data_IF_406936092828
#
_entry.id   IF_406936092828
#
_cell.length_a   1.000
_cell.length_b   1.000
_cell.length_c   1.000
_cell.angle_alpha   90.00
_cell.angle_beta   90.00
_cell.angle_gamma   90.00
#
_symmetry.space_group_name_H-M   'P 1'
#
loop_
_entity.id
_entity.type
_entity.pdbx_description
1 polymer ?
#
# COMPACT_ATOMS: atom_id res chain seq x y z
N UNK A 1 -15.89 0.67 25.25
CA UNK A 1 -16.42 1.77 23.78
C UNK A 1 -15.95 2.97 23.15
N UNK A 2 -15.52 3.41 24.24
CA UNK A 2 -14.88 5.26 24.12
C UNK A 2 -13.97 4.87 23.67
N UNK A 3 -13.09 4.18 23.69
CA UNK A 3 -11.58 3.84 23.20
C UNK A 3 -11.05 3.66 21.99
N UNK A 4 -12.25 3.05 21.13
CA UNK A 4 -12.09 2.41 20.15
C UNK A 4 -12.69 3.75 18.86
N UNK A 5 -13.68 5.01 19.57
CA UNK A 5 -14.15 6.20 18.87
C UNK A 5 -12.53 7.02 18.84
N UNK A 6 -11.98 7.18 19.91
CA UNK A 6 -10.62 7.96 20.09
C UNK A 6 -9.52 7.77 18.52
N UNK A 7 -9.45 6.00 18.41
CA UNK A 7 -8.98 5.53 17.73
C UNK A 7 -9.23 6.48 15.97
N UNK A 8 -10.56 5.51 16.01
CA UNK A 8 -11.19 5.66 14.47
C UNK A 8 -11.23 7.56 14.18
N UNK A 9 -11.32 8.32 15.10
CA UNK A 9 -11.23 10.11 14.60
C UNK A 9 -9.57 10.39 14.51
N UNK A 10 -8.95 9.38 14.89
CA UNK A 10 -7.57 10.44 14.74
C UNK A 10 -6.96 9.72 13.57
N UNK A 11 -7.38 8.55 13.06
CA UNK A 11 -7.12 7.44 11.81
C UNK A 11 -7.42 8.45 10.98
N UNK A 12 -9.13 8.39 11.15
CA UNK A 12 -9.57 9.59 9.40
C UNK A 12 -9.03 10.87 9.80
N UNK A 13 -8.74 11.35 10.66
CA UNK A 13 -8.53 13.11 10.53
C UNK A 13 -7.13 12.62 9.64
N UNK A 14 -5.90 11.50 9.94
CA UNK A 14 -5.17 11.56 9.55
C UNK A 14 -4.75 11.28 7.99
N UNK A 15 -5.44 10.49 8.10
CA UNK A 15 -5.71 9.86 6.70
C UNK A 15 -6.05 10.80 5.53
N UNK A 16 -7.22 11.99 5.80
CA UNK A 16 -8.09 12.83 5.55
C UNK A 16 -6.98 13.97 4.90
N UNK A 17 -5.93 14.30 6.22
CA UNK A 17 -4.60 15.01 5.85
C UNK A 17 -3.92 14.34 4.81
N UNK A 18 -3.43 12.75 5.10
CA UNK A 18 -2.40 12.73 4.14
C UNK A 18 -3.06 12.84 3.09
N UNK A 19 -3.87 12.57 2.30
CA UNK A 19 -4.61 12.36 0.80
C UNK A 19 -4.13 13.94 0.37
N UNK A 20 -3.97 15.10 0.47
CA UNK A 20 -3.77 16.13 0.54
C UNK A 20 -2.13 16.37 0.22
N UNK A 21 -1.56 15.83 0.49
CA UNK A 21 0.11 15.98 0.48
C UNK A 21 0.96 14.44 -0.13
N UNK A 22 0.43 13.77 -0.32
CA UNK A 22 0.80 12.28 -0.90
C UNK A 22 -0.15 12.25 -1.85
N UNK A 23 0.48 11.41 -2.95
CA UNK A 23 -0.22 11.41 -4.45
C UNK A 23 -0.94 9.81 -4.11
N UNK A 24 -2.28 9.85 -4.36
CA UNK A 24 -3.09 8.95 -4.31
C UNK A 24 -2.40 7.36 -4.16
N UNK A 25 -1.81 7.47 -5.32
CA UNK A 25 -0.77 6.13 -6.06
C UNK A 25 0.39 6.04 -4.96
N UNK A 26 0.90 6.73 -4.22
CA UNK A 26 1.65 6.03 -3.26
C UNK A 26 1.39 5.50 -2.08
N UNK A 27 -0.09 6.27 -1.77
CA UNK A 27 -0.50 5.84 -0.35
C UNK A 27 -0.80 4.80 -0.57
N UNK A 28 -1.72 3.96 -2.00
CA UNK A 28 -1.74 2.41 -2.58
C UNK A 28 -0.68 1.69 -2.14
N UNK A 29 0.30 2.21 -2.98
CA UNK A 29 1.11 1.37 -3.37
C UNK A 29 2.05 0.41 -1.81
N UNK A 30 1.98 1.96 -0.95
CA UNK A 30 2.55 1.56 0.68
C UNK A 30 1.44 1.20 1.01
N UNK A 31 0.14 0.94 1.40
CA UNK A 31 -1.22 -0.04 1.74
C UNK A 31 -0.87 -1.39 1.12
N UNK A 32 -0.19 -1.50 0.31
CA UNK A 32 -0.35 -3.19 -0.07
C UNK A 32 1.06 -3.66 0.38
N UNK A 33 2.13 -2.89 0.06
CA UNK A 33 3.35 -3.32 0.85
C UNK A 33 3.24 -3.60 2.49
N UNK A 34 2.41 -3.14 3.07
CA UNK A 34 2.09 -2.93 4.28
C UNK A 34 1.71 -4.39 4.68
N UNK A 35 0.68 -5.17 4.12
CA UNK A 35 0.97 -6.44 3.79
C UNK A 35 1.27 -7.38 3.80
N UNK A 36 2.40 -7.36 3.23
CA UNK A 36 3.39 -8.25 2.63
C UNK A 36 4.46 -7.91 3.96
N UNK A 37 4.46 -6.34 4.58
CA UNK A 37 5.16 -6.71 5.50
C UNK A 37 3.99 -7.35 7.28
N UNK A 38 2.93 -6.91 6.99
CA UNK A 38 2.40 -7.64 8.11
C UNK A 38 2.19 -9.18 7.94
N UNK A 39 2.65 -9.95 6.90
CA UNK A 39 2.74 -11.21 6.80
C UNK A 39 4.08 -11.37 7.07
N UNK A 40 5.10 -11.29 6.40
CA UNK A 40 7.02 -11.46 7.25
C UNK A 40 6.62 -10.99 8.51
N UNK A 41 6.10 -10.07 9.34
CA UNK A 41 5.86 -9.96 10.77
C UNK A 41 5.52 -11.03 11.06
N UNK A 42 4.30 -11.44 10.71
CA UNK A 42 3.51 -12.81 11.14
C UNK A 42 4.20 -14.03 11.79
N UNK A 43 4.91 -14.44 10.58
CA UNK A 43 6.02 -15.78 10.09
C UNK A 43 7.26 -15.27 11.40
N UNK A 44 7.75 -14.03 11.02
CA UNK A 44 9.01 -13.83 11.99
C UNK A 44 8.48 -14.02 13.44
N UNK A 45 7.90 -13.45 14.22
CA UNK A 45 6.78 -13.44 15.61
C UNK A 45 6.13 -14.57 15.96
N UNK A 46 5.11 -15.41 15.22
CA UNK A 46 4.96 -16.44 15.25
C UNK A 46 5.59 -17.49 15.82
N UNK A 47 6.79 -17.68 14.62
CA UNK A 47 7.56 -18.91 14.23
C UNK A 47 6.98 -20.23 13.94
N UNK A 48 5.93 -20.17 13.55
CA UNK A 48 5.12 -21.30 13.51
C UNK A 48 5.74 -21.89 11.83
N UNK A 49 5.35 -22.82 10.95
CA UNK A 49 6.11 -23.27 9.58
C UNK A 49 5.20 -22.76 8.71
N UNK A 50 5.85 -22.31 7.73
CA UNK A 50 5.73 -21.16 6.62
C UNK A 50 4.82 -22.13 6.06
N UNK A 51 3.32 -22.20 5.78
CA UNK A 51 2.51 -23.33 4.72
C UNK A 51 2.41 -22.27 2.96
N UNK A 52 2.58 -23.85 2.24
CA UNK A 52 2.64 -23.00 1.06
C UNK A 52 1.42 -22.09 0.55
N UNK A 53 0.89 -21.68 1.48
CA UNK A 53 -0.44 -20.35 1.76
C UNK A 53 0.36 -19.59 1.51
N UNK A 54 0.67 -19.50 2.77
CA UNK A 54 1.26 -18.02 2.62
C UNK A 54 2.45 -17.22 1.62
N UNK A 55 2.77 -18.10 1.03
CA UNK A 55 4.25 -17.70 -0.28
C UNK A 55 2.71 -17.41 -1.10
N UNK A 56 2.02 -18.08 -1.53
CA UNK A 56 0.49 -17.56 -2.07
C UNK A 56 0.24 -16.13 -2.07
N UNK A 57 -0.18 -16.00 -0.81
CA UNK A 57 -0.59 -14.46 -0.58
C UNK A 57 0.27 -13.78 -1.03
N UNK A 58 2.04 -13.89 -0.28
CA UNK A 58 2.59 -12.78 -0.61
C UNK A 58 2.94 -13.05 -1.89
N UNK A 59 2.96 -13.67 -2.96
CA UNK A 59 2.77 -13.78 -4.51
C UNK A 59 1.92 -12.58 -4.81
N UNK A 60 0.92 -13.07 -4.35
CA UNK A 60 -0.82 -12.48 -4.86
C UNK A 60 -0.65 -10.89 -4.32
N UNK A 61 -0.23 -10.28 -3.66
CA UNK A 61 -0.03 -8.96 -2.59
C UNK A 61 1.37 -8.45 -3.23
N UNK A 62 2.29 -9.01 -4.07
CA UNK A 62 3.46 -8.58 -4.92
C UNK A 62 2.99 -8.02 -6.49
N UNK A 63 1.61 -8.77 -7.19
CA UNK A 63 1.66 -8.68 -8.87
C UNK A 63 1.48 -7.18 -8.45
N UNK A 64 0.40 -6.64 -7.74
CA UNK A 64 -0.47 -4.95 -7.69
C UNK A 64 0.52 -4.07 -7.94
N UNK A 65 2.02 -4.49 -7.12
CA UNK A 65 2.96 -3.32 -6.38
C UNK A 65 3.70 -3.14 -7.57
N UNK A 66 4.35 -4.41 -8.25
CA UNK A 66 4.58 -4.46 -9.64
C UNK A 66 3.89 -3.96 -10.91
N UNK A 67 3.19 -4.25 -10.86
CA UNK A 67 2.09 -3.76 -12.12
C UNK A 67 1.86 -2.18 -12.42
N UNK A 68 1.49 -1.75 -10.97
CA UNK A 68 1.42 -0.57 -10.58
C UNK A 68 2.91 0.87 -10.50
N UNK A 69 3.47 -0.10 -9.98
CA UNK A 69 5.53 0.68 -10.39
C UNK A 69 5.39 0.85 -11.81
N UNK A 70 5.33 -0.38 -12.99
CA UNK A 70 5.45 -0.01 -14.23
C UNK A 70 4.25 0.88 -15.07
N UNK A 71 3.19 0.96 -14.49
CA UNK A 71 1.94 1.90 -14.58
C UNK A 71 2.50 3.18 -14.80
N UNK A 72 2.65 3.28 -13.64
CA UNK A 72 3.34 4.86 -12.78
C UNK A 72 4.51 5.49 -14.13
N UNK A 73 5.69 4.41 -14.24
CA UNK A 73 6.16 4.85 -15.26
C UNK A 73 5.89 5.53 -16.51
N UNK A 74 4.46 4.54 -16.88
CA UNK A 74 3.99 5.27 -18.77
C UNK A 74 3.08 6.06 -18.52
N UNK A 75 2.89 6.29 -16.98
CA UNK A 75 1.23 7.77 -16.78
C UNK A 75 2.47 8.99 -17.02
N UNK A 76 3.80 8.90 -16.33
CA UNK A 76 5.05 10.07 -15.73
C UNK A 76 5.24 10.49 -17.43
N UNK A 77 5.38 9.48 -18.44
CA UNK A 77 5.45 9.53 -19.37
C UNK A 77 4.76 10.24 -20.62
N UNK A 78 3.49 10.07 -20.04
CA UNK A 78 2.48 10.46 -21.27
C UNK A 78 1.95 12.12 -20.77
N UNK A 79 2.53 12.72 -19.92
CA UNK A 79 2.51 13.73 -18.91
C UNK A 79 3.73 15.32 -19.14
N UNK A 80 4.68 14.51 -19.76
CA UNK A 80 5.74 15.46 -20.54
C UNK A 80 5.02 15.43 -21.95
N UNK A 81 4.22 15.53 -22.44
CA UNK A 81 3.64 15.64 -23.95
C UNK A 81 2.97 17.10 -23.49
N UNK A 82 3.36 18.07 -22.75
CA UNK A 82 2.01 19.39 -23.57
C UNK A 82 3.39 19.83 -24.51
N UNK A 83 2.51 20.00 -25.47
CA UNK A 83 2.91 21.03 -26.83
C UNK A 83 2.22 22.37 -26.31
N UNK A 84 3.56 23.01 -25.85
CA UNK A 84 2.84 24.46 -25.60
C UNK A 84 2.36 24.99 -26.76
N UNK A 85 1.55 25.84 -26.50
CA UNK A 85 0.62 27.07 -26.91
C UNK A 85 -0.04 27.65 -26.24
#
# INVERSE_FOLDING_TARGET
MSFRIIIFISSAFLSNYAIHHIPASTVGLFSNLSLVIMILSGVIVLNEPIYSYQIIGILIILIPIIGMNVIQKKLVKTTSVTPSK
#
